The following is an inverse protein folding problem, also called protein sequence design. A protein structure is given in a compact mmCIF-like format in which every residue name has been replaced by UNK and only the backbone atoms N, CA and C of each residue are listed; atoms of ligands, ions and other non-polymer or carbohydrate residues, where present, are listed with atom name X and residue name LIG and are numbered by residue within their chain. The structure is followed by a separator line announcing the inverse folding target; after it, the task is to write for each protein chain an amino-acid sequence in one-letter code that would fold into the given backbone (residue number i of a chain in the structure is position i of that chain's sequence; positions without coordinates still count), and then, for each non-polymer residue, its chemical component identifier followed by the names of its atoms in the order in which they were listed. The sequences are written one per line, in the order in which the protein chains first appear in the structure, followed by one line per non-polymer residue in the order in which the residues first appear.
data_IF_779536280561
#
_entry.id   IF_779536280561
#
_cell.length_a   1.000
_cell.length_b   1.000
_cell.length_c   1.000
_cell.angle_alpha   90.00
_cell.angle_beta   90.00
_cell.angle_gamma   90.00
#
_symmetry.space_group_name_H-M   'P 1'
#
loop_
_entity.id
_entity.type
_entity.pdbx_description
1 polymer ?
#
# COMPACT_ATOMS: atom_id res chain seq x y z
N UNK A 1 5.22 14.62 11.31
CA UNK A 1 6.66 14.96 11.12
C UNK A 1 7.57 13.62 10.42
N UNK A 2 7.13 12.20 11.08
CA UNK A 2 7.94 11.18 10.07
C UNK A 2 7.17 10.35 9.45
N UNK A 3 5.23 10.83 8.97
CA UNK A 3 5.43 10.63 7.95
C UNK A 3 5.80 11.81 7.18
N UNK A 4 5.66 12.65 7.07
CA UNK A 4 5.81 13.96 5.67
C UNK A 4 7.56 13.49 5.75
N UNK A 5 8.24 13.18 6.66
CA UNK A 5 10.08 12.53 5.65
C UNK A 5 10.11 11.37 5.19
N UNK A 6 9.79 10.46 6.15
CA UNK A 6 9.51 8.84 5.42
C UNK A 6 9.09 8.07 4.28
N UNK A 7 7.44 8.92 4.29
CA UNK A 7 6.56 8.68 2.96
C UNK A 7 6.57 9.64 2.07
N UNK A 8 7.00 11.12 1.91
CA UNK A 8 7.05 12.11 1.04
C UNK A 8 6.48 11.96 -0.26
N UNK A 9 6.47 10.50 -1.17
CA UNK A 9 6.29 9.76 -1.71
C UNK A 9 4.98 9.29 -2.15
N UNK A 10 4.82 9.58 -0.79
CA UNK A 10 2.98 9.09 -0.92
C UNK A 10 1.97 10.06 -0.15
N UNK A 11 2.52 10.80 0.60
CA UNK A 11 1.77 11.75 1.41
C UNK A 11 2.56 13.13 1.46
N UNK A 12 1.75 14.18 1.00
CA UNK A 12 2.11 15.32 1.63
C UNK A 12 0.99 15.75 3.09
N UNK A 13 2.14 16.39 4.10
CA UNK A 13 1.08 15.72 5.67
C UNK A 13 0.94 17.22 5.43
N UNK A 14 -0.50 17.73 6.19
CA UNK A 14 -0.46 19.35 6.79
C UNK A 14 -0.91 18.91 8.26
N UNK A 15 -0.33 19.32 9.55
CA UNK A 15 -0.36 18.90 10.72
C UNK A 15 -1.17 20.34 11.45
N UNK A 16 -2.35 19.80 11.72
CA UNK A 16 -3.31 21.04 12.79
C UNK A 16 -3.36 20.27 14.49
N UNK A 17 -2.82 21.27 15.35
CA UNK A 17 -3.02 21.05 17.08
C UNK A 17 -3.97 21.84 17.60
N UNK A 18 -4.86 22.65 16.88
CA UNK A 18 -5.94 23.43 17.59
C UNK A 18 -7.37 22.99 16.77
N UNK A 19 -8.07 23.07 17.64
CA UNK A 19 -9.94 22.82 16.71
C UNK A 19 -9.85 23.59 15.53
N UNK A 20 -9.94 25.05 16.00
CA UNK A 20 -9.66 26.29 15.79
C UNK A 20 -9.54 26.06 14.32
N UNK A 21 -8.01 26.14 14.07
CA UNK A 21 -7.12 26.01 12.82
C UNK A 21 -7.32 24.89 12.40
N UNK A 22 -7.84 23.74 12.21
CA UNK A 22 -8.65 22.69 11.82
C UNK A 22 -9.83 23.09 10.70
N UNK A 23 -10.70 23.78 11.32
CA UNK A 23 -11.84 24.54 10.47
C UNK A 23 -11.24 25.77 9.21
N UNK A 24 -10.16 25.97 9.68
CA UNK A 24 -9.83 26.78 8.72
C UNK A 24 -8.60 26.37 7.76
N UNK A 25 -8.18 25.61 7.51
CA UNK A 25 -7.62 24.78 7.09
C UNK A 25 -8.14 23.90 6.41
N UNK A 26 -8.93 23.04 6.68
CA UNK A 26 -10.51 22.78 5.65
C UNK A 26 -10.75 23.37 4.48
N UNK A 27 -11.17 24.71 5.00
CA UNK A 27 -11.61 25.56 4.29
C UNK A 27 -10.73 26.14 2.82
N UNK A 28 -9.89 26.46 3.29
CA UNK A 28 -8.21 26.54 2.36
C UNK A 28 -7.64 25.64 1.32
N UNK A 29 -8.29 24.52 1.90
CA UNK A 29 -7.65 23.31 1.10
C UNK A 29 -8.46 21.80 1.13
N UNK A 30 -8.47 21.10 0.30
CA UNK A 30 -8.95 19.86 0.04
C UNK A 30 -7.97 18.99 0.90
N UNK A 31 -8.69 17.72 1.54
CA UNK A 31 -7.57 16.68 2.05
C UNK A 31 -8.20 15.69 1.48
N UNK A 32 -7.56 14.61 1.19
CA UNK A 32 -7.90 13.46 0.78
C UNK A 32 -8.01 12.43 1.86
N UNK A 33 -7.19 12.75 3.25
CA UNK A 33 -7.74 11.81 4.17
C UNK A 33 -7.30 12.56 5.45
N UNK A 34 -7.74 12.37 6.59
CA UNK A 34 -7.55 13.25 8.19
C UNK A 34 -7.64 12.13 8.80
N UNK A 35 -6.79 12.54 9.83
CA UNK A 35 -6.15 11.61 11.04
C UNK A 35 -6.85 12.34 12.09
N UNK A 36 -7.44 12.25 13.02
CA UNK A 36 -8.29 12.98 13.70
C UNK A 36 -7.99 12.49 14.86
N UNK A 37 -7.38 13.25 16.49
CA UNK A 37 -7.64 12.58 17.26
C UNK A 37 -9.26 13.10 18.00
N UNK A 38 -9.81 12.17 19.23
CA UNK A 38 -11.21 12.22 19.57
C UNK A 38 -11.62 13.69 19.74
N UNK A 39 -10.72 14.35 20.32
CA UNK A 39 -11.49 15.75 20.24
C UNK A 39 -11.60 16.73 19.31
N UNK A 40 -10.73 16.31 18.10
CA UNK A 40 -10.43 17.06 17.24
C UNK A 40 -11.43 16.77 16.22
N UNK A 41 -12.29 15.36 16.21
CA UNK A 41 -13.72 15.09 15.23
C UNK A 41 -14.99 15.79 15.25
N UNK A 42 -15.37 16.46 16.24
CA UNK A 42 -16.28 17.48 16.56
C UNK A 42 -15.44 18.26 15.88
N UNK A 43 -14.94 19.15 15.65
CA UNK A 43 -14.30 20.52 15.25
C UNK A 43 -14.16 21.10 14.12
N UNK A 44 -14.49 20.20 13.10
CA UNK A 44 -14.43 20.73 11.54
C UNK A 44 -15.72 20.05 10.75
N UNK A 45 -16.38 20.39 9.98
CA UNK A 45 -16.85 19.50 8.69
C UNK A 45 -15.87 18.82 8.21
N UNK A 46 -15.88 17.60 8.07
CA UNK A 46 -15.70 16.73 7.73
C UNK A 46 -16.42 15.64 6.34
N UNK A 47 -17.52 16.58 5.62
CA UNK A 47 -17.94 16.11 4.62
C UNK A 47 -17.20 16.34 3.63
N UNK A 48 -15.95 17.06 3.40
CA UNK A 48 -15.38 17.43 2.34
C UNK A 48 -14.25 16.54 2.12
N UNK A 49 -13.89 15.70 3.04
CA UNK A 49 -12.53 14.68 3.19
C UNK A 49 -13.14 13.00 3.21
N UNK A 50 -12.23 12.72 1.70
CA UNK A 50 -12.37 11.45 1.05
C UNK A 50 -12.70 10.14 2.48
N UNK A 51 -11.45 9.96 2.99
CA UNK A 51 -11.19 9.24 4.47
C UNK A 51 -10.74 9.92 5.64
N UNK A 52 -12.01 10.30 6.26
CA UNK A 52 -11.60 10.62 7.79
C UNK A 52 -11.44 9.47 9.05
N UNK A 53 -10.19 9.66 9.40
CA UNK A 53 -9.99 8.41 9.73
C UNK A 53 -10.01 8.68 11.84
N UNK A 54 -10.02 8.31 12.66
CA UNK A 54 -9.95 8.63 13.96
C UNK A 54 -8.72 7.87 14.40
N UNK A 55 -7.65 8.57 15.21
CA UNK A 55 -6.35 7.66 15.78
C UNK A 55 -6.71 7.46 17.44
N UNK A 56 -7.12 6.37 17.37
CA UNK A 56 -7.84 5.81 18.76
C UNK A 56 -6.62 4.84 20.02
N UNK A 57 -7.17 5.14 20.98
CA UNK A 57 -5.53 4.27 22.00
C UNK A 57 -6.60 2.89 22.20
N UNK A 58 -7.45 2.81 21.88
CA UNK A 58 -8.20 1.04 22.28
C UNK A 58 -9.27 1.10 23.88
N UNK A 59 -8.92 2.56 24.44
CA UNK A 59 -9.84 2.20 25.79
C UNK A 59 -10.41 3.30 26.07
N UNK A 60 -10.28 4.59 25.37
CA UNK A 60 -10.67 5.88 25.90
C UNK A 60 -12.64 5.98 25.33
N UNK A 61 -13.59 6.36 26.09
CA UNK A 61 -14.88 6.52 25.06
C UNK A 61 -15.34 7.15 24.33
N UNK A 62 -15.69 7.20 23.02
CA UNK A 62 -15.70 7.91 21.98
C UNK A 62 -17.46 8.77 22.14
N UNK A 63 -17.51 10.08 22.04
CA UNK A 63 -18.51 10.94 22.03
C UNK A 63 -18.75 11.62 20.47
N UNK A 64 -19.76 11.28 20.39
CA UNK A 64 -20.49 12.42 19.44
C UNK A 64 -20.31 12.08 17.67
N UNK A 65 -19.34 12.95 17.21
CA UNK A 65 -19.22 12.64 15.50
C UNK A 65 -17.58 11.22 15.58
N UNK A 66 -17.07 11.22 16.91
CA UNK A 66 -15.89 10.49 16.92
C UNK A 66 -16.50 8.96 16.64
N UNK A 67 -17.84 8.45 17.11
CA UNK A 67 -18.28 7.14 17.14
C UNK A 67 -18.33 6.56 15.96
N UNK A 68 -18.66 7.34 14.70
CA UNK A 68 -18.93 6.57 13.54
C UNK A 68 -17.91 6.77 12.66
N UNK A 69 -16.66 7.20 12.87
CA UNK A 69 -15.50 7.48 12.42
C UNK A 69 -14.64 6.23 12.40
N UNK A 70 -14.32 5.26 11.09
CA UNK A 70 -13.19 4.36 11.13
C UNK A 70 -12.18 4.75 11.67
N UNK A 71 -11.62 3.66 12.81
CA UNK A 71 -10.51 3.53 13.54
C UNK A 71 -9.01 3.51 12.94
N UNK A 72 -8.25 4.35 13.32
CA UNK A 72 -6.72 3.51 13.28
C UNK A 72 -6.25 3.78 14.96
N UNK A 73 -5.31 2.39 15.72
CA UNK A 73 -5.15 2.25 16.20
C UNK A 73 -3.52 3.33 16.66
N UNK A 74 -3.93 3.79 17.42
CA UNK A 74 -2.68 4.87 18.13
C UNK A 74 -1.67 4.63 18.22
N UNK A 75 -1.29 3.37 19.00
CA UNK A 75 0.03 3.34 19.47
C UNK A 75 0.82 1.88 18.94
N UNK A 76 1.02 2.59 16.87
CA UNK A 76 1.28 1.05 16.46
C UNK A 76 2.64 1.68 15.89
N UNK A 77 3.43 0.84 14.70
CA UNK A 77 4.54 1.49 13.92
C UNK A 77 3.51 2.31 13.25
N UNK A 78 4.55 3.75 12.87
CA UNK A 78 3.89 4.72 11.73
C UNK A 78 3.94 4.50 10.71
N UNK A 79 4.79 2.99 10.23
CA UNK A 79 4.46 2.40 8.74
C UNK A 79 3.12 1.25 8.39
N UNK A 80 2.46 1.45 9.70
CA UNK A 80 1.55 0.65 9.75
C UNK A 80 0.45 1.23 9.87
N UNK A 81 0.68 2.61 10.09
CA UNK A 81 -0.72 3.64 9.68
C UNK A 81 -0.66 4.07 8.67
N UNK A 82 0.19 4.48 8.10
CA UNK A 82 0.77 4.87 6.53
C UNK A 82 0.43 3.84 5.79
N UNK A 83 0.23 2.12 5.68
CA UNK A 83 -0.23 1.28 5.01
C UNK A 83 -2.09 1.29 5.11
N UNK A 84 -2.06 1.19 6.79
CA UNK A 84 -3.70 1.17 6.89
C UNK A 84 -4.42 2.74 6.11
N UNK A 85 -3.79 3.42 6.16
CA UNK A 85 -4.29 4.81 5.48
C UNK A 85 -4.65 4.81 3.59
N UNK A 86 -3.61 4.06 3.14
CA UNK A 86 -3.51 3.65 2.13
C UNK A 86 -4.08 2.78 1.49
N UNK A 87 -4.35 1.44 2.38
CA UNK A 87 -5.34 0.95 1.58
C UNK A 87 -6.90 1.23 1.71
N UNK A 88 -7.21 2.04 2.94
CA UNK A 88 -8.35 2.30 3.04
C UNK A 88 -8.82 3.12 1.67
N UNK A 89 -7.79 4.23 1.72
CA UNK A 89 -8.09 5.40 0.39
C UNK A 89 -8.34 5.06 -0.93
N UNK A 90 -7.41 3.72 -1.04
CA UNK A 90 -7.43 2.84 -2.05
C UNK A 90 -8.55 2.10 -2.70
N UNK A 91 -8.91 1.68 -1.60
CA UNK A 91 -10.76 0.82 -1.64
C UNK A 91 -12.10 1.41 -1.92
N UNK A 92 -11.89 3.14 -1.26
CA UNK A 92 -12.46 3.88 -1.80
C UNK A 92 -12.88 4.61 -2.92
N UNK A 93 -11.37 4.58 -3.41
CA UNK A 93 -10.99 6.02 -4.97
C UNK A 93 -11.56 4.60 -6.17
N UNK A 94 -11.93 3.64 -6.27
CA UNK A 94 -12.03 3.14 -7.55
C UNK A 94 -10.90 3.10 -8.40
N UNK A 95 -11.08 2.19 -9.48
CA UNK A 95 -9.59 2.00 -10.10
C UNK A 95 -9.68 3.15 -10.75
N UNK A 96 -8.39 4.04 -10.94
CA UNK A 96 -8.10 5.22 -12.06
C UNK A 96 -8.02 4.61 -13.04
N UNK A 97 -8.40 5.30 -14.20
CA UNK A 97 -7.95 4.83 -15.69
C UNK A 97 -6.99 5.91 -15.99
N UNK A 98 -6.22 6.33 -15.02
CA UNK A 98 -4.96 6.94 -15.51
C UNK A 98 -3.57 5.61 -16.14
N UNK A 99 -4.31 5.06 -16.95
CA UNK A 99 -3.40 4.13 -18.14
C UNK A 99 -2.37 5.33 -19.01
N UNK A 100 -1.67 6.27 -18.06
CA UNK A 100 -0.58 6.50 -18.49
C UNK A 100 0.14 5.36 -19.24
N UNK A 101 0.46 4.79 -20.37
CA UNK A 101 1.20 3.85 -20.83
C UNK A 101 2.48 3.38 -19.79
N UNK A 102 2.55 2.99 -18.54
CA UNK A 102 3.82 2.51 -17.78
C UNK A 102 4.79 1.91 -18.94
N UNK A 103 5.98 2.59 -19.11
CA UNK A 103 7.31 2.44 -19.66
C UNK A 103 7.98 1.37 -19.03
N UNK A 104 7.49 0.64 -17.42
CA UNK A 104 7.81 -0.38 -16.74
C UNK A 104 7.68 -2.01 -18.12
N UNK A 105 9.25 -2.37 -17.54
CA UNK A 105 9.14 -3.47 -18.32
C UNK A 105 9.18 -4.71 -17.81
N UNK A 106 8.23 -5.31 -17.98
CA UNK A 106 7.55 -6.59 -17.37
C UNK A 106 8.53 -7.94 -17.60
N UNK A 107 9.27 -8.55 -16.70
CA UNK A 107 10.04 -10.06 -17.53
C UNK A 107 8.85 -11.11 -16.95
N UNK A 108 8.67 -11.66 -16.88
CA UNK A 108 8.16 -13.28 -16.62
C UNK A 108 8.80 -14.80 -16.61
N UNK A 109 9.57 -15.05 -15.39
CA UNK A 109 10.36 -16.09 -15.55
C UNK A 109 9.76 -17.27 -14.92
N UNK A 110 9.50 -18.30 -15.78
CA UNK A 110 8.79 -19.68 -16.03
C UNK A 110 9.13 -20.60 -16.43
N UNK A 111 8.80 -21.76 -15.93
CA UNK A 111 9.49 -23.14 -16.36
C UNK A 111 8.25 -24.21 -15.65
N UNK A 112 7.92 -25.18 -16.60
CA UNK A 112 7.46 -26.06 -16.30
C UNK A 112 7.65 -27.05 -15.12
N UNK A 113 9.01 -26.98 -14.57
CA UNK A 113 9.56 -27.90 -13.55
C UNK A 113 10.08 -27.56 -12.39
N UNK A 114 9.61 -28.40 -11.03
CA UNK A 114 9.85 -27.88 -10.05
C UNK A 114 11.11 -27.68 -9.49
N UNK A 115 11.88 -26.74 -9.35
CA UNK A 115 13.37 -26.88 -8.58
C UNK A 115 13.89 -26.38 -9.68
N UNK A 116 13.58 -25.89 -10.93
CA UNK A 116 14.71 -25.35 -11.47
C UNK A 116 15.28 -24.10 -11.50
N UNK A 117 15.51 -23.75 -10.46
CA UNK A 117 15.76 -22.12 -10.05
C UNK A 117 14.98 -20.87 -10.53
N UNK A 118 13.93 -21.30 -10.90
CA UNK A 118 13.19 -19.99 -11.50
C UNK A 118 13.30 -18.56 -10.24
N UNK A 119 12.54 -18.85 -8.65
CA UNK A 119 12.82 -18.09 -8.13
C UNK A 119 14.27 -17.32 -7.65
N UNK A 120 15.66 -18.11 -7.90
CA UNK A 120 16.84 -17.99 -7.85
C UNK A 120 17.48 -16.77 -8.61
N UNK A 121 16.86 -16.78 -10.06
CA UNK A 121 16.86 -16.67 -11.32
C UNK A 121 16.61 -15.21 -11.49
N UNK A 122 14.96 -15.05 -10.98
CA UNK A 122 14.00 -14.08 -11.02
C UNK A 122 14.62 -12.98 -10.14
N UNK A 123 15.17 -13.60 -8.79
CA UNK A 123 15.73 -12.60 -7.80
C UNK A 123 17.13 -12.27 -7.96
N UNK A 124 17.77 -12.52 -8.46
CA UNK A 124 18.82 -12.07 -9.27
C UNK A 124 18.88 -11.36 -10.54
N UNK A 125 18.03 -10.99 -10.93
CA UNK A 125 17.40 -10.38 -12.22
C UNK A 125 17.19 -9.33 -11.28
N UNK A 126 16.32 -9.27 -10.54
CA UNK A 126 15.69 -8.21 -9.77
C UNK A 126 16.34 -7.04 -8.84
N UNK A 127 17.56 -8.14 -8.41
CA UNK A 127 18.43 -7.15 -7.55
C UNK A 127 19.64 -6.61 -8.48
N UNK A 128 19.78 -6.99 -9.90
CA UNK A 128 21.12 -6.12 -10.62
C UNK A 128 20.23 -5.48 -10.93
N UNK A 129 19.24 -4.92 -11.32
CA UNK A 129 18.03 -4.16 -12.11
C UNK A 129 17.93 -2.83 -10.64
N UNK A 130 17.67 -3.49 -9.79
CA UNK A 130 17.60 -2.75 -8.23
C UNK A 130 19.07 -1.83 -8.46
N UNK A 131 20.49 -3.17 -8.48
CA UNK A 131 21.33 -1.94 -8.28
C UNK A 131 21.98 -1.73 -9.33
N UNK A 132 21.40 -0.78 -10.32
CA UNK A 132 21.38 -0.07 -11.77
C UNK A 132 20.84 0.94 -11.45
N UNK A 133 19.57 1.53 -10.15
CA UNK A 133 19.30 2.70 -9.65
C UNK A 133 18.25 2.44 -10.35
N UNK A 134 17.23 0.79 -10.90
CA UNK A 134 15.65 0.86 -11.37
C UNK A 134 15.17 0.69 -10.37
N UNK A 135 13.70 0.99 -10.11
CA UNK A 135 12.85 0.54 -9.25
C UNK A 135 12.39 -0.43 -9.71
N UNK A 136 12.77 -1.48 -9.01
CA UNK A 136 12.42 -2.77 -10.02
C UNK A 136 11.50 -3.70 -8.19
N UNK A 137 10.11 -4.21 -8.96
CA UNK A 137 9.21 -4.74 -8.36
C UNK A 137 9.65 -6.18 -8.92
N UNK A 138 9.73 -7.38 -7.92
CA UNK A 138 9.57 -8.82 -7.61
C UNK A 138 7.89 -9.51 -7.49
N UNK A 139 7.33 -9.85 -8.17
CA UNK A 139 5.74 -9.84 -8.31
C UNK A 139 5.98 -11.57 -8.26
N UNK A 140 5.60 -12.35 -6.87
CA UNK A 140 5.86 -13.78 -7.12
C UNK A 140 4.20 -14.13 -7.05
N UNK A 141 4.07 -14.67 -8.39
CA UNK A 141 2.63 -15.80 -8.04
C UNK A 141 2.89 -17.44 -8.12
N UNK A 142 3.68 -17.47 -7.28
CA UNK A 142 3.26 -19.07 -7.17
C UNK A 142 2.45 -19.59 -5.89
N UNK A 143 1.79 -19.97 -5.36
CA UNK A 143 0.79 -20.75 -4.65
C UNK A 143 1.57 -20.73 -2.97
N UNK A 144 2.40 -21.71 -3.65
CA UNK A 144 4.27 -22.21 -2.51
C UNK A 144 4.76 -20.96 -2.64
N UNK A 145 5.37 -19.98 -2.32
CA UNK A 145 6.06 -19.13 -2.22
C UNK A 145 7.32 -19.36 -1.17
N UNK A 146 8.49 -19.61 -1.88
CA UNK A 146 9.73 -19.49 -0.87
C UNK A 146 10.67 -18.42 -0.54
N UNK A 147 9.73 -17.11 -0.75
CA UNK A 147 10.14 -15.78 -0.35
C UNK A 147 11.05 -15.86 0.90
N UNK A 148 10.47 -16.07 1.65
CA UNK A 148 10.61 -16.33 3.21
C UNK A 148 12.49 -17.11 2.99
N UNK A 149 12.60 -17.70 2.60
CA UNK A 149 14.28 -18.29 2.20
C UNK A 149 15.21 -17.14 1.64
N UNK A 150 14.74 -16.16 0.96
CA UNK A 150 15.47 -15.08 0.55
C UNK A 150 15.39 -13.68 1.06
N UNK A 151 14.54 -13.41 1.80
CA UNK A 151 14.10 -11.91 2.02
C UNK A 151 14.06 -11.84 3.85
N UNK A 152 15.10 -11.15 4.45
CA UNK A 152 14.81 -11.64 6.29
C UNK A 152 13.10 -10.74 6.59
N UNK A 153 12.70 -10.09 6.15
CA UNK A 153 11.49 -9.72 6.44
C UNK A 153 10.37 -10.33 5.78
N UNK A 154 8.86 -10.63 6.46
CA UNK A 154 7.98 -11.43 5.30
C UNK A 154 7.34 -10.27 4.78
N UNK A 155 7.09 -8.98 5.12
CA UNK A 155 6.36 -8.22 3.96
C UNK A 155 4.86 -8.22 4.25
N UNK A 156 4.14 -7.43 4.03
CA UNK A 156 2.66 -7.71 3.94
C UNK A 156 2.23 -8.52 2.86
N UNK A 157 1.09 -9.34 3.25
CA UNK A 157 0.27 -10.34 2.19
C UNK A 157 0.23 -9.82 0.82
N UNK A 158 0.69 -10.03 -0.51
CA UNK A 158 -0.28 -9.68 -1.43
C UNK A 158 -1.84 -10.48 -1.35
N UNK A 159 -2.12 -10.96 -0.88
CA UNK A 159 -3.32 -11.71 -0.46
C UNK A 159 -5.01 -10.55 -0.09
N UNK A 160 -4.01 -9.15 0.49
CA UNK A 160 -4.62 -8.03 0.68
C UNK A 160 -5.01 -7.62 -0.53
N UNK A 161 -4.25 -7.38 -1.76
CA UNK A 161 -4.72 -7.11 -2.77
C UNK A 161 -5.75 -7.79 -4.04
N UNK A 162 -5.92 -8.74 -4.16
CA UNK A 162 -6.45 -9.98 -4.64
C UNK A 162 -8.26 -9.33 -4.34
N UNK A 163 -8.40 -9.22 -2.78
CA UNK A 163 -9.25 -9.04 -2.23
C UNK A 163 -10.06 -7.38 -2.51
N UNK A 164 -9.39 -6.84 -3.14
CA UNK A 164 -9.80 -5.09 -3.78
C UNK A 164 -9.31 -5.06 -4.71
N UNK A 165 -8.88 -6.07 -5.95
CA UNK A 165 -8.85 -5.35 -7.15
C UNK A 165 -9.89 -4.43 -7.82
N UNK A 166 -11.09 -4.28 -7.45
CA UNK A 166 -12.01 -3.03 -7.86
C UNK A 166 -11.63 -1.70 -7.41
N UNK A 167 -10.30 -1.37 -6.64
CA UNK A 167 -9.87 -0.61 -6.00
C UNK A 167 -8.76 -0.24 -7.05
N UNK A 168 -8.15 1.11 -6.86
CA UNK A 168 -6.66 2.02 -6.65
C UNK A 168 -5.52 0.93 -6.59
N UNK A 169 -5.34 -0.77 -7.79
CA UNK A 169 -4.37 -1.28 -7.12
C UNK A 169 -3.08 -0.53 -7.35
N UNK A 170 -2.36 0.26 -8.42
CA UNK A 170 -1.56 0.90 -8.24
C UNK A 170 -1.01 1.77 -6.56
N UNK A 171 -2.21 2.13 -6.33
CA UNK A 171 -1.94 2.74 -4.65
C UNK A 171 -1.48 1.70 -3.67
N UNK A 172 -2.64 0.84 -3.47
CA UNK A 172 -2.68 -0.27 -2.84
C UNK A 172 -1.38 -0.98 -2.80
N UNK A 173 -0.35 -1.15 -4.34
CA UNK A 173 0.95 -1.45 -4.29
C UNK A 173 1.67 -0.93 -3.46
N UNK A 174 1.62 0.72 -3.75
CA UNK A 174 2.27 1.59 -2.65
C UNK A 174 2.30 0.99 -1.31
N UNK A 175 1.15 1.04 -0.59
CA UNK A 175 1.04 0.62 0.41
C UNK A 175 1.70 -0.59 1.15
N UNK A 176 1.84 -1.58 0.35
CA UNK A 176 1.85 -2.99 0.80
C UNK A 176 3.42 -3.40 0.71
N UNK A 177 3.98 -2.35 -0.42
CA UNK A 177 5.35 -3.46 -1.19
C UNK A 177 6.07 -3.08 -0.08
N UNK A 178 6.98 -3.99 0.52
CA UNK A 178 8.51 -4.28 1.13
C UNK A 178 9.65 -3.80 0.25
N UNK A 179 10.48 -2.81 0.85
CA UNK A 179 11.77 -2.84 0.14
C UNK A 179 13.01 -3.50 0.41
N UNK A 180 13.36 -4.67 0.17
CA UNK A 180 14.37 -5.14 1.17
C UNK A 180 16.01 -4.06 0.91
N UNK A 181 16.78 -4.35 2.47
CA UNK A 181 17.88 -3.39 2.21
C UNK A 181 18.85 -4.02 1.76
N UNK A 182 18.96 -5.01 1.17
CA UNK A 182 20.33 -5.64 0.70
C UNK A 182 20.35 -5.54 -0.48
N UNK A 183 19.11 -5.82 -1.43
CA UNK A 183 19.03 -5.74 -2.94
C UNK A 183 18.96 -4.53 -3.10
N UNK A 184 17.88 -3.97 -2.75
CA UNK A 184 16.86 -2.90 -3.19
C UNK A 184 15.72 -3.10 -3.21
N UNK A 185 15.26 -4.67 -4.05
CA UNK A 185 13.95 -5.24 -4.66
C UNK A 185 12.99 -4.55 -3.59
N UNK A 186 11.74 -3.98 -4.44
CA UNK A 186 10.41 -4.24 -3.90
C UNK A 186 9.85 -5.64 -3.94
N UNK A 187 9.20 -5.81 -2.99
CA UNK A 187 8.44 -7.55 -2.92
C UNK A 187 7.59 -6.90 -1.81
N UNK A 188 6.32 -8.37 -2.38
CA UNK A 188 4.87 -8.46 -1.40
C UNK A 188 5.60 -9.73 -0.57
N UNK A 189 4.93 -10.09 0.46
CA UNK A 189 4.45 -11.26 1.28
C UNK A 189 3.71 -11.98 0.57
N UNK A 190 4.35 -13.38 0.66
CA UNK A 190 3.59 -14.43 -0.18
C UNK A 190 1.71 -14.46 0.21
N UNK A 191 1.31 -14.81 -0.58
CA UNK A 191 -0.10 -15.34 -0.30
C UNK A 191 -0.58 -16.21 1.13
N UNK A 192 -1.65 -15.70 1.98
CA UNK A 192 -1.77 -16.55 3.32
C UNK A 192 -2.45 -17.54 3.12
N UNK A 193 -3.29 -17.53 1.61
CA UNK A 193 -3.81 -19.30 1.28
C UNK A 193 -3.39 -19.42 -0.27
N UNK A 194 -2.67 -20.72 0.04
CA UNK A 194 -2.49 -20.92 -1.81
C UNK A 194 -3.57 -21.34 -2.79
N UNK A 195 -4.86 -21.31 -2.28
CA UNK A 195 -6.32 -21.00 -2.84
C UNK A 195 -6.23 -19.46 -3.25
N UNK A 196 -5.43 -18.50 -2.44
CA UNK A 196 -5.91 -17.09 -3.24
C UNK A 196 -5.25 -17.09 -4.65
N UNK A 197 -4.87 -17.70 -5.05
CA UNK A 197 -4.36 -17.53 -6.63
C UNK A 197 -5.07 -18.35 -7.57
N UNK A 198 -5.86 -19.34 -7.03
CA UNK A 198 -7.16 -20.29 -7.45
C UNK A 198 -8.17 -19.29 -8.23
N UNK A 199 -8.39 -18.30 -7.56
CA UNK A 199 -9.33 -17.18 -7.59
C UNK A 199 -9.13 -16.45 -8.64
N UNK A 200 -8.00 -15.90 -9.02
CA UNK A 200 -7.30 -15.02 -9.86
C UNK A 200 -7.26 -15.11 -11.22
N UNK A 201 -8.87 -14.20 -12.54
CA UNK A 201 -8.85 -14.40 -13.33
C UNK A 201 -7.57 -13.72 -13.96
N UNK A 202 -7.24 -13.93 -15.81
CA UNK A 202 -6.23 -13.61 -16.36
C UNK A 202 -6.30 -11.80 -16.39
N UNK A 203 -7.34 -11.38 -15.98
CA UNK A 203 -8.02 -10.10 -15.95
C UNK A 203 -7.00 -9.01 -14.80
N UNK A 204 -7.47 -10.11 -13.57
CA UNK A 204 -6.97 -9.71 -12.07
C UNK A 204 -5.24 -9.97 -12.05
N UNK A 205 -4.74 -10.88 -13.14
CA UNK A 205 -3.44 -10.98 -13.09
C UNK A 205 -3.06 -9.64 -14.16
N UNK A 206 -3.54 -9.48 -14.89
CA UNK A 206 -3.52 -8.57 -15.84
C UNK A 206 -3.28 -6.79 -14.59
N UNK A 207 -4.34 -6.40 -14.58
CA UNK A 207 -4.64 -5.42 -13.35
C UNK A 207 -3.16 -5.32 -12.15
N UNK A 208 -2.78 -6.63 -11.74
CA UNK A 208 -1.53 -6.78 -10.28
C UNK A 208 -0.55 -6.17 -11.17
N UNK A 209 -0.29 -6.77 -12.75
CA UNK A 209 0.57 -6.31 -13.28
C UNK A 209 0.63 -4.72 -13.56
N UNK A 210 0.07 -4.43 -13.93
CA UNK A 210 -0.56 -2.68 -14.08
C UNK A 210 -0.08 -2.04 -13.14
N UNK A 211 -1.00 -2.34 -12.06
CA UNK A 211 -0.49 -1.86 -10.72
C UNK A 211 1.03 -1.94 -10.41
N UNK A 212 1.58 -3.10 -10.18
CA UNK A 212 3.09 -3.13 -10.08
C UNK A 212 3.97 -1.60 -10.80
N UNK A 213 3.61 -2.13 -12.56
CA UNK A 213 4.16 -1.06 -13.57
C UNK A 213 4.07 0.20 -13.26
N UNK A 214 2.83 0.87 -12.34
CA UNK A 214 2.23 2.04 -12.28
C UNK A 214 3.52 2.54 -11.34
N UNK A 215 3.79 2.34 -10.60
CA UNK A 215 4.90 2.40 -9.32
C UNK A 215 6.37 1.97 -9.72
N UNK A 216 7.06 1.28 -10.98
CA UNK A 216 8.38 0.30 -11.09
C UNK A 216 8.99 0.59 -12.64
N UNK A 217 9.95 0.96 -12.61
CA UNK A 217 10.78 0.15 -14.22
C UNK A 217 11.05 -0.84 -14.58
N UNK A 218 10.93 -2.08 -13.49
CA UNK A 218 10.70 -2.96 -14.04
C UNK A 218 9.57 -3.79 -12.96
N UNK A 219 9.50 -5.20 -13.60
CA UNK A 219 8.62 -5.98 -13.24
C UNK A 219 9.19 -7.54 -13.38
#
# INVERSE_FOLDING_TARGET
RVLAEKHADVFEVSVCSKPELLGQTMDKRRFDAALLDGEMAGAADLSAVRLPLLVWDGASPLEGAAQDLPRVRKYQRISAISSDVVERYAAISGPQESFQSSRAKITAVWSPAGGSGKTAVALALAARRAAQGRQTVYLDLEPFSALQSYFKEPGKSISGVFEKLDGDVALLFQGIRQRDSASGVYYFGAPMNYDDMNILTPEDVVRLLEGCAANADEV
#
